data_IF_198351779649
#
_entry.id   IF_198351779649
#
_cell.length_a   1.000
_cell.length_b   1.000
_cell.length_c   1.000
_cell.angle_alpha   90.00
_cell.angle_beta   90.00
_cell.angle_gamma   90.00
#
_symmetry.space_group_name_H-M   'P 1'
#
loop_
_entity.id
_entity.type
_entity.pdbx_description
1 polymer ?
#
# COMPACT_ATOMS: atom_id res chain seq x y z
N UNK A 1 -9.02 -11.67 -19.21
CA UNK A 1 -8.67 -9.86 -19.51
C UNK A 1 -8.45 -9.21 -18.25
N UNK A 2 -8.88 -9.08 -16.77
CA UNK A 2 -8.82 -8.77 -15.99
C UNK A 2 -6.84 -9.05 -15.23
N UNK A 3 -6.62 -9.96 -15.60
CA UNK A 3 -5.18 -10.33 -14.54
C UNK A 3 -4.26 -10.08 -15.65
N UNK A 4 -4.63 -10.14 -16.88
CA UNK A 4 -3.57 -9.45 -17.98
C UNK A 4 -3.21 -8.20 -17.44
N UNK A 5 -4.28 -7.56 -17.44
CA UNK A 5 -4.03 -5.82 -17.30
C UNK A 5 -3.21 -5.66 -16.04
N UNK A 6 -3.46 -6.36 -14.89
CA UNK A 6 -2.37 -6.20 -13.35
C UNK A 6 -0.87 -6.62 -14.06
N UNK A 7 -0.40 -7.23 -14.95
CA UNK A 7 0.76 -8.01 -15.27
C UNK A 7 1.26 -7.01 -16.14
N UNK A 8 0.63 -6.63 -16.98
CA UNK A 8 0.71 -5.30 -18.25
C UNK A 8 1.29 -4.08 -17.27
N UNK A 9 1.05 -3.97 -16.44
CA UNK A 9 1.04 -2.78 -15.50
C UNK A 9 2.56 -2.54 -14.73
N UNK A 10 3.23 -3.86 -14.65
CA UNK A 10 4.51 -4.28 -14.06
C UNK A 10 5.44 -3.63 -14.82
N UNK A 11 5.81 -3.79 -15.96
CA UNK A 11 6.72 -2.53 -17.03
C UNK A 11 6.82 -1.22 -16.88
N UNK A 12 5.19 -0.76 -16.36
CA UNK A 12 5.03 0.51 -16.11
C UNK A 12 5.45 1.15 -14.78
N UNK A 13 5.13 0.36 -13.97
CA UNK A 13 5.20 0.72 -12.32
C UNK A 13 6.54 0.95 -12.27
N UNK A 14 7.76 -0.75 -12.42
CA UNK A 14 9.03 -0.17 -12.53
C UNK A 14 9.38 0.84 -13.20
N UNK A 15 9.14 1.16 -14.50
CA UNK A 15 10.27 2.59 -15.21
C UNK A 15 9.72 3.49 -14.65
N UNK A 16 8.51 3.99 -14.00
CA UNK A 16 7.85 4.97 -12.88
C UNK A 16 8.80 5.73 -12.04
N UNK A 17 9.09 4.26 -11.01
CA UNK A 17 9.84 4.78 -9.84
C UNK A 17 11.42 4.50 -9.94
N UNK A 18 11.71 3.95 -11.16
CA UNK A 18 13.38 3.71 -11.44
C UNK A 18 13.79 5.11 -12.54
N UNK A 19 12.89 5.85 -12.96
CA UNK A 19 13.56 6.41 -14.11
C UNK A 19 12.74 7.79 -14.35
N UNK A 20 11.58 8.22 -13.25
CA UNK A 20 11.01 9.38 -13.60
C UNK A 20 10.29 9.75 -11.64
N UNK A 21 10.94 9.21 -10.75
CA UNK A 21 10.92 9.60 -9.77
C UNK A 21 10.77 11.21 -9.26
N UNK A 22 9.43 11.50 -8.59
CA UNK A 22 10.03 13.34 -8.33
C UNK A 22 11.32 13.74 -7.18
N UNK A 23 11.97 12.52 -6.47
CA UNK A 23 12.94 12.93 -5.78
C UNK A 23 13.88 11.61 -6.39
N UNK A 24 15.38 11.97 -6.24
CA UNK A 24 16.41 10.13 -6.28
C UNK A 24 16.06 9.69 -5.02
N UNK A 25 15.89 10.10 -3.87
CA UNK A 25 15.86 9.42 -3.04
C UNK A 25 14.42 8.37 -2.95
N UNK A 26 13.51 8.71 -3.56
CA UNK A 26 12.33 7.96 -3.56
C UNK A 26 12.07 6.91 -5.02
N UNK A 27 13.55 6.54 -5.39
CA UNK A 27 13.87 5.93 -6.41
C UNK A 27 13.92 4.27 -5.50
N UNK A 28 14.22 4.24 -4.18
CA UNK A 28 15.12 3.39 -2.88
C UNK A 28 14.18 3.18 -1.92
N UNK A 29 14.38 1.92 -1.45
CA UNK A 29 13.62 2.43 -0.31
C UNK A 29 14.20 2.64 0.97
N UNK A 30 14.07 3.34 2.15
CA UNK A 30 14.68 4.19 2.84
C UNK A 30 15.98 3.10 4.05
N UNK A 31 15.36 1.73 4.15
CA UNK A 31 16.07 0.95 4.99
C UNK A 31 17.74 0.73 4.42
N UNK A 32 17.87 0.78 3.29
CA UNK A 32 19.25 0.82 2.84
C UNK A 32 19.68 1.31 1.54
N UNK A 33 18.19 2.27 0.64
CA UNK A 33 18.95 3.61 0.09
C UNK A 33 19.12 2.48 -1.32
N UNK A 34 19.15 1.51 -1.85
CA UNK A 34 19.54 0.31 -2.54
C UNK A 34 18.41 -0.40 -3.43
N UNK A 35 17.81 -1.03 -2.77
CA UNK A 35 16.52 -1.63 -2.68
C UNK A 35 15.63 -0.78 -3.98
N UNK A 36 15.11 -1.47 -5.03
CA UNK A 36 14.33 -0.41 -5.50
C UNK A 36 12.74 -0.10 -4.87
N UNK A 37 12.10 1.16 -5.58
CA UNK A 37 10.86 1.05 -4.27
C UNK A 37 9.78 0.70 -4.99
N UNK A 38 9.88 0.00 -6.47
CA UNK A 38 8.96 -0.28 -6.92
C UNK A 38 8.17 -1.98 -6.79
N UNK A 39 9.49 -2.70 -5.77
CA UNK A 39 9.03 -4.10 -4.86
C UNK A 39 7.66 -3.43 -3.91
N UNK A 40 7.61 -2.41 -3.54
CA UNK A 40 6.65 -2.30 -2.26
C UNK A 40 5.34 -2.26 -3.18
N UNK A 41 4.68 -1.51 -4.41
CA UNK A 41 4.04 -1.51 -4.93
C UNK A 41 3.60 -3.12 -5.22
N UNK A 42 4.46 -3.84 -5.74
CA UNK A 42 4.32 -5.17 -6.59
C UNK A 42 3.90 -5.86 -5.33
N UNK A 43 4.66 -5.92 -4.01
CA UNK A 43 4.65 -6.57 -2.98
C UNK A 43 2.85 -6.55 -2.78
N UNK A 44 2.78 -5.13 -2.78
CA UNK A 44 0.93 -5.04 -2.21
C UNK A 44 0.10 -5.51 -3.05
N UNK A 45 -0.25 -5.66 -4.49
CA UNK A 45 -0.82 -5.83 -5.81
C UNK A 45 -0.51 -7.53 -5.77
N UNK A 46 0.26 -8.28 -5.11
CA UNK A 46 0.80 -9.90 -5.49
C UNK A 46 -0.08 -10.32 -3.88
N UNK A 47 -0.34 -9.62 -2.90
CA UNK A 47 -0.78 -9.97 -1.72
C UNK A 47 -2.46 -9.52 -1.56
N UNK A 48 -3.00 -8.18 -2.25
CA UNK A 48 -4.09 -8.59 -2.74
C UNK A 48 -4.40 -9.64 -3.59
N UNK A 49 -3.59 -10.10 -4.91
CA UNK A 49 -4.10 -11.02 -5.77
C UNK A 49 -4.21 -12.38 -4.88
N UNK A 50 -3.16 -12.83 -4.34
CA UNK A 50 -3.60 -14.01 -3.40
C UNK A 50 -4.78 -13.89 -1.97
N UNK A 51 -5.43 -13.39 -1.94
CA UNK A 51 -6.33 -13.09 -0.86
C UNK A 51 -7.81 -13.52 -1.62
N UNK A 52 -8.14 -14.75 -1.56
CA UNK A 52 -9.26 -16.11 -1.84
C UNK A 52 -10.80 -15.46 -1.18
N UNK A 53 -10.67 -14.48 0.08
CA UNK A 53 -11.63 -14.01 0.39
C UNK A 53 -12.66 -13.19 -0.34
N UNK A 54 -11.73 -12.07 -1.23
CA UNK A 54 -12.20 -10.81 -1.84
C UNK A 54 -12.06 -11.80 -3.21
N UNK A 55 -13.61 -11.31 -3.81
CA UNK A 55 -14.32 -11.11 -4.77
C UNK A 55 -13.22 -10.82 -5.86
N UNK A 56 -13.07 -12.08 -7.37
CA UNK A 56 -12.40 -11.32 -8.20
C UNK A 56 -12.34 -10.30 -8.89
N UNK A 57 -13.14 -9.21 -9.16
CA UNK A 57 -13.51 -7.92 -9.02
C UNK A 57 -12.88 -6.80 -8.38
N UNK A 58 -13.16 -6.96 -6.51
CA UNK A 58 -11.98 -6.30 -5.42
C UNK A 58 -10.46 -6.93 -6.42
N UNK A 59 -10.00 -7.89 -6.56
CA UNK A 59 -8.76 -8.47 -6.28
C UNK A 59 -7.98 -7.87 -7.65
N UNK A 60 -8.88 -7.89 -8.61
CA UNK A 60 -8.18 -7.14 -9.98
C UNK A 60 -8.09 -5.95 -9.55
N UNK A 61 -9.36 -5.04 -9.05
CA UNK A 61 -9.17 -3.50 -9.09
C UNK A 61 -7.83 -3.44 -8.09
N UNK A 62 -7.99 -3.93 -6.79
CA UNK A 62 -7.67 -3.77 -5.68
C UNK A 62 -5.55 -4.05 -6.12
N UNK A 63 -5.50 -4.71 -6.52
CA UNK A 63 -4.16 -5.04 -7.50
C UNK A 63 -3.22 -4.21 -8.19
N UNK A 64 -4.33 -3.66 -9.21
CA UNK A 64 -3.90 -2.34 -9.85
C UNK A 64 -3.85 -1.13 -9.28
N UNK A 65 -4.89 -0.38 -8.35
CA UNK A 65 -4.93 0.31 -7.77
C UNK A 65 -3.54 0.63 -6.74
N UNK A 66 -3.67 -1.03 -5.71
CA UNK A 66 -2.22 -0.71 -4.93
C UNK A 66 -0.77 -0.64 -6.03
N UNK A 67 -0.62 -1.03 -7.27
CA UNK A 67 0.00 -1.20 -8.09
C UNK A 67 0.35 0.82 -8.11
N UNK A 68 -0.65 1.19 -8.80
CA UNK A 68 -0.36 2.45 -8.98
C UNK A 68 -0.53 3.87 -7.83
N UNK A 69 -0.89 2.93 -6.68
CA UNK A 69 -1.02 4.08 -5.60
C UNK A 69 -0.40 4.76 -5.23
N UNK A 70 1.08 5.33 -5.11
CA UNK A 70 2.16 6.28 -5.47
C UNK A 70 2.91 6.70 -6.68
N UNK A 71 2.15 6.67 -7.92
CA UNK A 71 2.67 7.20 -9.03
C UNK A 71 2.06 8.71 -8.74
N UNK A 72 1.45 9.24 -8.40
CA UNK A 72 0.66 10.50 -8.52
C UNK A 72 1.79 11.00 -7.34
N UNK A 73 2.19 10.32 -6.11
CA UNK A 73 2.80 11.03 -5.37
C UNK A 73 4.37 11.05 -5.07
N UNK A 74 4.94 9.98 -5.94
CA UNK A 74 6.24 9.48 -5.70
C UNK A 74 6.86 9.64 -7.18
N UNK A 75 6.10 10.06 -8.62
CA UNK A 75 6.55 10.08 -9.80
C UNK A 75 5.98 11.27 -10.60
N UNK A 76 6.95 11.37 -11.71
CA UNK A 76 6.51 12.80 -12.82
C UNK A 76 5.52 11.93 -13.75
N UNK A 77 5.12 11.26 -13.29
CA UNK A 77 3.85 10.18 -14.72
C UNK A 77 2.76 10.26 -14.07
N UNK A 78 1.90 10.58 -15.12
CA UNK A 78 0.33 10.16 -14.80
C UNK A 78 0.04 9.00 -14.63
N UNK A 79 -1.29 8.44 -14.50
CA UNK A 79 -2.02 7.39 -14.38
C UNK A 79 -1.77 6.96 -15.70
N UNK A 80 -1.70 5.84 -16.04
CA UNK A 80 -1.75 4.77 -17.40
C UNK A 80 -3.42 5.49 -18.35
N UNK A 81 -3.17 5.73 -19.49
CA UNK A 81 -4.47 6.57 -20.36
C UNK A 81 -5.31 5.35 -20.14
N UNK A 82 -5.26 4.35 -20.40
CA UNK A 82 -6.10 2.88 -20.74
C UNK A 82 -6.78 2.81 -18.94
N UNK A 83 -6.47 3.52 -18.09
CA UNK A 83 -6.61 2.56 -16.47
C UNK A 83 -7.94 2.98 -16.50
N UNK A 84 -9.07 1.79 -15.88
CA UNK A 84 -10.70 2.29 -15.98
C UNK A 84 -10.89 2.89 -15.28
N UNK A 85 -11.99 3.99 -15.01
CA UNK A 85 -12.59 4.77 -14.12
C UNK A 85 -12.45 3.82 -12.44
N UNK A 86 -12.77 3.28 -12.43
CA UNK A 86 -12.89 2.61 -11.06
C UNK A 86 -11.40 2.55 -10.55
N UNK A 87 -10.41 2.31 -11.32
CA UNK A 87 -9.02 2.06 -10.66
C UNK A 87 -9.00 3.58 -10.39
N UNK A 88 -8.50 4.08 -11.42
CA UNK A 88 -8.38 5.66 -11.29
C UNK A 88 -8.82 6.37 -10.04
N UNK A 89 -10.18 5.94 -9.85
CA UNK A 89 -11.09 6.81 -8.60
C UNK A 89 -10.07 6.24 -7.01
N UNK A 90 -10.22 4.86 -7.18
CA UNK A 90 -9.27 4.50 -6.30
C UNK A 90 -8.09 4.80 -6.03
N UNK A 91 -7.08 5.18 -6.88
CA UNK A 91 -6.04 5.25 -6.53
C UNK A 91 -5.81 7.03 -6.04
N UNK A 92 -6.63 7.84 -6.88
CA UNK A 92 -7.07 9.27 -5.85
C UNK A 92 -7.50 9.13 -4.76
N UNK A 93 -8.20 8.14 -4.47
CA UNK A 93 -8.76 8.37 -3.11
C UNK A 93 -7.42 7.64 -2.11
N UNK A 94 -6.29 6.87 -2.82
CA UNK A 94 -5.30 6.49 -1.72
C UNK A 94 -4.10 7.43 -1.70
N UNK A 95 -4.28 7.95 -2.51
CA UNK A 95 -2.99 9.50 -3.04
C UNK A 95 -3.84 10.76 -1.78
N UNK A 96 -2.60 11.20 -1.08
CA UNK A 96 -2.10 12.12 0.26
C UNK A 96 -1.38 12.87 -0.06
N UNK A 97 -1.70 13.99 0.72
CA UNK A 97 -0.32 15.16 0.46
C UNK A 97 0.74 15.20 1.43
N UNK A 98 0.22 14.13 2.76
CA UNK A 98 1.17 13.44 3.89
C UNK A 98 1.00 12.60 4.86
N UNK A 99 1.54 11.69 5.50
CA UNK A 99 0.82 10.70 5.80
C UNK A 99 0.18 11.60 7.32
N UNK A 100 0.23 12.37 7.74
CA UNK A 100 -0.41 12.74 8.88
C UNK A 100 -1.81 13.40 8.32
N UNK A 101 -1.70 13.81 7.10
CA UNK A 101 -3.17 14.16 6.25
C UNK A 101 -3.92 12.73 6.26
N UNK A 102 -3.26 11.73 5.59
CA UNK A 102 -3.72 10.03 5.32
C UNK A 102 -4.21 9.46 6.55
N UNK A 103 -4.10 9.74 7.81
CA UNK A 103 -4.06 9.21 9.01
C UNK A 103 -5.10 9.64 9.98
N UNK A 104 -5.67 11.08 8.87
CA UNK A 104 -7.14 11.85 9.70
C UNK A 104 -7.60 11.48 8.72
N UNK A 105 -7.73 11.52 7.57
CA UNK A 105 -8.57 11.58 6.46
C UNK A 105 -8.94 10.14 6.06
N UNK A 106 -8.31 9.00 6.36
CA UNK A 106 -8.62 7.49 5.57
C UNK A 106 -10.07 7.28 6.01
N UNK A 107 -10.35 7.40 7.36
CA UNK A 107 -11.47 7.27 7.65
C UNK A 107 -12.86 7.68 7.29
N UNK A 108 -12.87 8.99 6.36
CA UNK A 108 -14.13 9.33 5.51
C UNK A 108 -13.86 8.82 4.02
N UNK A 109 -12.97 7.97 3.85
CA UNK A 109 -12.49 7.40 2.39
C UNK A 109 -13.03 5.80 2.39
N UNK A 110 -14.04 5.24 1.28
CA UNK A 110 -14.57 4.10 1.13
C UNK A 110 -14.14 2.91 1.75
N UNK A 111 -14.66 1.96 2.07
CA UNK A 111 -14.44 0.69 2.41
C UNK A 111 -12.98 0.02 2.24
N UNK A 112 -13.11 -0.12 1.04
CA UNK A 112 -12.29 -1.00 0.34
C UNK A 112 -11.22 -0.17 -0.41
N UNK A 113 -11.07 1.26 -0.01
CA UNK A 113 -9.98 2.33 0.35
C UNK A 113 -8.88 1.89 1.32
N UNK A 114 -10.10 2.26 2.62
CA UNK A 114 -9.41 1.49 4.17
C UNK A 114 -8.73 0.31 3.67
N UNK A 115 -9.37 -0.69 3.41
CA UNK A 115 -8.58 -1.91 2.98
C UNK A 115 -7.17 -2.01 2.38
N UNK A 116 -7.19 -1.35 0.80
CA UNK A 116 -6.00 -0.82 0.34
C UNK A 116 -5.07 -0.29 0.65
N UNK A 117 -5.56 0.74 1.79
CA UNK A 117 -4.64 1.17 2.68
C UNK A 117 -3.71 0.51 3.36
N UNK A 118 -4.28 -0.41 4.51
CA UNK A 118 -4.20 -1.47 5.55
C UNK A 118 -2.63 -2.24 4.83
N UNK A 119 -3.10 -2.72 3.36
CA UNK A 119 -1.93 -3.29 2.45
C UNK A 119 -0.49 -2.44 2.10
N UNK A 120 -0.78 -1.33 2.21
CA UNK A 120 0.07 -0.33 2.12
C UNK A 120 1.03 0.07 3.30
N UNK A 121 0.50 0.14 4.53
CA UNK A 121 0.98 0.22 6.01
C UNK A 121 1.49 -0.79 6.75
N UNK A 122 1.00 -2.06 6.26
CA UNK A 122 1.33 -3.34 6.34
C UNK A 122 3.17 -3.60 5.73
N UNK A 123 2.99 -3.28 4.60
CA UNK A 123 4.46 -3.32 3.51
C UNK A 123 5.04 -2.70 4.45
N UNK A 124 5.07 -1.15 4.48
CA UNK A 124 5.75 0.03 5.28
C UNK A 124 6.16 -0.55 6.62
N UNK A 125 5.37 -1.48 6.95
CA UNK A 125 6.04 -1.98 8.66
C UNK A 125 7.24 -3.47 8.73
N UNK A 126 6.81 -3.79 7.50
CA UNK A 126 7.69 -5.30 6.91
C UNK A 126 9.02 -4.23 7.18
N UNK A 127 9.44 -3.39 6.52
CA UNK A 127 10.54 -3.04 6.68
C UNK A 127 10.65 -1.23 7.55
N UNK A 128 10.45 -1.24 8.27
CA UNK A 128 10.20 -0.44 9.09
C UNK A 128 11.58 0.32 10.17
N UNK A 129 12.51 -1.18 10.29
CA UNK A 129 13.66 -0.79 10.53
C UNK A 129 14.50 0.46 10.90
N UNK A 130 14.42 1.77 10.13
CA UNK A 130 14.89 2.48 9.79
C UNK A 130 14.17 3.80 10.69
N UNK A 131 12.80 3.74 11.01
CA UNK A 131 11.80 4.48 11.35
C UNK A 131 12.47 4.64 13.00
N UNK A 132 12.61 5.77 13.40
CA UNK A 132 12.40 6.00 15.10
C UNK A 132 11.52 5.20 15.64
N UNK A 133 11.73 4.57 17.07
CA UNK A 133 10.17 3.87 17.47
C UNK A 133 8.95 4.79 17.83
N UNK A 134 9.55 5.58 18.16
CA UNK A 134 8.23 6.67 18.09
C UNK A 134 7.34 6.91 16.79
N UNK A 135 7.68 7.03 16.03
CA UNK A 135 7.67 6.76 14.57
C UNK A 135 6.60 4.88 14.33
N UNK A 136 7.77 4.48 14.44
CA UNK A 136 6.89 2.62 14.21
C UNK A 136 6.04 2.60 15.37
N UNK A 137 5.52 3.26 16.46
CA UNK A 137 4.68 2.67 17.38
C UNK A 137 3.05 3.55 16.77
N UNK A 138 3.44 4.99 16.44
CA UNK A 138 2.47 5.89 15.68
C UNK A 138 1.91 4.61 14.44
N UNK A 139 2.64 4.13 14.01
CA UNK A 139 2.52 3.30 12.50
C UNK A 139 1.78 2.21 12.99
N UNK A 140 2.32 1.27 14.27
CA UNK A 140 1.33 -0.13 14.79
C UNK A 140 -0.31 0.86 15.50
N UNK A 141 0.23 1.71 16.42
CA UNK A 141 -1.92 2.01 16.58
C UNK A 141 -2.14 2.31 15.29
N UNK A 142 -2.14 2.98 14.40
CA UNK A 142 -2.97 3.16 13.18
C UNK A 142 -3.08 2.25 12.06
N UNK A 143 -2.52 1.05 12.33
CA UNK A 143 -2.56 -0.31 11.33
C UNK A 143 -3.45 -1.09 12.21
N UNK A 144 -3.45 -1.24 13.79
CA UNK A 144 -4.30 -2.16 14.75
C UNK A 144 -5.48 -1.13 14.01
N UNK A 145 -6.02 0.08 14.34
CA UNK A 145 -7.25 1.17 13.88
C UNK A 145 -7.58 0.25 12.46
N UNK A 146 -6.88 0.20 11.55
CA UNK A 146 -7.15 -0.14 9.94
C UNK A 146 -7.56 -1.42 10.41
N UNK A 147 -6.94 -2.41 11.01
CA UNK A 147 -7.30 -4.03 10.90
C UNK A 147 -8.82 -4.15 11.47
N UNK A 148 -8.92 -3.04 12.57
CA UNK A 148 -10.38 -3.36 13.22
C UNK A 148 -11.46 -2.73 12.33
N UNK A 149 -11.40 -1.88 11.84
CA UNK A 149 -12.08 -1.24 10.47
C UNK A 149 -12.52 -2.85 9.49
N UNK A 150 -11.27 -2.87 8.89
CA UNK A 150 -10.91 -3.91 7.81
C UNK A 150 -11.79 -4.85 8.14
N UNK A 151 -11.20 -5.50 9.66
CA UNK A 151 -12.02 -6.81 10.07
C UNK A 151 -13.88 -6.72 9.86
N UNK A 152 -13.99 -5.68 10.90
CA UNK A 152 -15.57 -5.59 10.60
C UNK A 152 -15.98 -5.63 9.38
N UNK A 153 -15.52 -5.11 8.02
CA UNK A 153 -16.42 -4.49 6.91
C UNK A 153 -16.35 -5.79 5.80
N UNK A 154 -14.76 -6.55 6.37
CA UNK A 154 -14.50 -7.63 5.23
C UNK A 154 -14.37 -9.33 5.53
N UNK A 155 -14.50 -9.06 6.87
CA UNK A 155 -13.97 -10.35 8.03
C UNK A 155 -12.62 -10.64 8.00
N UNK A 156 -11.97 -12.17 8.05
CA UNK A 156 -11.01 -12.43 8.52
C UNK A 156 -10.08 -12.38 7.32
N UNK A 157 -8.99 -11.48 6.48
CA UNK A 157 -8.63 -11.75 5.53
C UNK A 157 -7.04 -12.34 5.69
N UNK A 158 -6.26 -12.57 5.44
CA UNK A 158 -4.34 -13.10 5.17
C UNK A 158 -3.76 -11.42 5.52
N UNK A 159 -3.79 -10.68 4.58
CA UNK A 159 -3.87 -8.82 5.31
C UNK A 159 -3.61 -8.88 7.01
N UNK A 160 -4.73 -9.28 7.56
CA UNK A 160 -5.02 -8.46 9.10
C UNK A 160 -4.16 -9.72 9.61
N UNK A 161 -3.72 -10.99 9.58
CA UNK A 161 -3.16 -11.64 10.24
C UNK A 161 -1.71 -11.39 10.15
N UNK A 162 -1.00 -11.14 8.41
CA UNK A 162 0.09 -10.78 8.68
C UNK A 162 0.47 -9.41 9.41
N UNK A 163 -0.69 -8.13 9.23
CA UNK A 163 -0.76 -7.17 10.45
C UNK A 163 -0.26 -6.94 11.85
N UNK A 164 -0.83 -7.83 12.34
CA UNK A 164 -1.21 -8.56 13.64
C UNK A 164 0.10 -9.38 13.85
N UNK A 165 0.78 -9.86 13.43
CA UNK A 165 1.53 -10.81 13.63
C UNK A 165 3.05 -9.52 13.23
N UNK A 166 2.99 -8.66 12.63
CA UNK A 166 4.08 -7.51 12.69
C UNK A 166 3.90 -6.20 13.53
N UNK A 167 2.80 -6.10 13.85
CA UNK A 167 2.59 -5.13 15.01
C UNK A 167 3.09 -6.06 16.41
N UNK A 168 2.84 -6.92 16.59
CA UNK A 168 3.02 -7.94 17.68
C UNK A 168 4.77 -7.97 17.48
N UNK A 169 5.23 -8.50 16.94
CA UNK A 169 6.52 -7.99 16.17
C UNK A 169 7.31 -7.18 16.91
N UNK A 170 6.78 -5.60 16.46
CA UNK A 170 7.47 -4.70 16.94
C UNK A 170 7.28 -4.12 18.19
N UNK A 171 5.98 -4.37 18.71
CA UNK A 171 5.90 -3.80 20.23
C UNK A 171 7.00 -4.62 20.85
N UNK A 172 7.10 -6.18 20.89
CA UNK A 172 8.23 -6.91 21.07
C UNK A 172 9.48 -6.39 21.78
N UNK A 173 9.72 -5.37 20.19
CA UNK A 173 11.53 -4.95 20.07
C UNK A 173 11.34 -3.56 20.62
N UNK A 174 10.59 -2.52 20.67
CA UNK A 174 10.13 -1.35 21.55
C UNK A 174 9.94 -1.21 22.63
N UNK A 175 9.22 -2.68 22.99
CA UNK A 175 8.61 -2.62 24.83
C UNK A 175 10.25 -3.34 25.62
N UNK A 176 11.04 -3.10 25.54
CA UNK A 176 12.53 -3.58 25.55
C UNK A 176 13.24 -2.36 26.14
#
# INVERSE_FOLDING_TARGET
MGFERVVNLFPYVIAAHSNQPNDQDKAFRRWDNKTPYFIHPIWCAMTVLTEESLSKKQRINGAQAVLLHDILEDTELPLPSDASFEVVVLVQNMTFKSSEEEMEQIWNKGKFVQLLKLYDKVSNLLDSGWMSDEKRMRYCEYVKQLTQVVQKNFGNLNIISIAQGIVNKIYSEVGK
#
